data_IF_068885695577
#
_entry.id   IF_068885695577
#
_cell.length_a   1.000
_cell.length_b   1.000
_cell.length_c   1.000
_cell.angle_alpha   90.00
_cell.angle_beta   90.00
_cell.angle_gamma   90.00
#
_symmetry.space_group_name_H-M   'P 1'
#
loop_
_entity.id
_entity.type
_entity.pdbx_description
1 polymer ?
#
# COMPACT_ATOMS: atom_id res chain seq x y z
N UNK A 1 12.90 -23.44 32.30
CA UNK A 1 11.97 -24.41 31.25
C UNK A 1 10.63 -24.25 31.31
N UNK A 2 9.73 -23.52 31.02
CA UNK A 2 9.92 -23.10 29.48
C UNK A 2 9.25 -21.38 28.80
N UNK A 3 9.50 -20.35 28.42
CA UNK A 3 8.79 -19.56 28.27
C UNK A 3 7.90 -19.69 26.89
N UNK A 4 6.34 -19.75 26.89
CA UNK A 4 5.71 -19.89 26.70
C UNK A 4 4.46 -18.61 26.44
N UNK A 5 4.34 -18.39 25.25
CA UNK A 5 3.23 -17.19 25.07
C UNK A 5 3.66 -15.45 25.29
N UNK A 6 4.38 -15.23 24.47
CA UNK A 6 4.58 -13.54 24.36
C UNK A 6 4.39 -13.13 23.03
N UNK A 7 4.10 -14.01 21.71
CA UNK A 7 4.49 -13.88 20.83
C UNK A 7 3.34 -13.43 20.12
N UNK A 8 1.64 -13.48 19.91
CA UNK A 8 0.68 -13.49 20.02
C UNK A 8 -0.21 -11.87 19.61
N UNK A 9 0.31 -11.38 20.50
CA UNK A 9 -0.31 -10.17 20.45
C UNK A 9 -0.15 -9.27 19.35
N UNK A 10 1.22 -8.96 18.84
CA UNK A 10 1.34 -7.76 18.08
C UNK A 10 0.84 -8.12 16.28
N UNK A 11 -0.10 -9.44 16.78
CA UNK A 11 -0.71 -9.77 14.99
C UNK A 11 -1.62 -9.28 14.36
N UNK A 12 -2.76 -9.02 15.81
CA UNK A 12 -4.13 -8.98 16.48
C UNK A 12 -4.31 -7.42 16.45
N UNK A 13 -3.52 -6.42 16.31
CA UNK A 13 -3.80 -5.11 16.54
C UNK A 13 -3.87 -4.24 15.34
N UNK A 14 -3.73 -5.21 14.20
CA UNK A 14 -4.58 -4.70 13.07
C UNK A 14 -5.79 -4.61 12.89
N UNK A 15 -6.98 -5.15 14.07
CA UNK A 15 -8.25 -5.11 13.94
C UNK A 15 -8.91 -3.55 13.91
N UNK A 16 -9.24 -2.89 12.78
CA UNK A 16 -10.27 -1.99 12.72
C UNK A 16 -9.89 -0.78 12.95
N UNK A 17 -8.72 0.10 11.80
CA UNK A 17 -8.43 1.24 11.75
C UNK A 17 -9.82 1.19 10.95
N UNK A 18 -10.98 1.88 10.84
CA UNK A 18 -11.39 2.34 10.14
C UNK A 18 -10.61 3.59 8.99
N UNK A 19 -9.83 3.58 8.11
CA UNK A 19 -9.11 4.01 7.44
C UNK A 19 -9.87 4.87 6.63
N UNK A 20 -10.14 5.99 6.73
CA UNK A 20 -10.91 6.72 6.19
C UNK A 20 -9.78 7.04 4.40
N UNK A 21 -10.33 6.10 3.76
CA UNK A 21 -9.10 6.07 2.49
C UNK A 21 -9.59 6.83 1.51
N UNK A 22 -10.72 7.71 2.06
CA UNK A 22 -10.77 9.22 0.87
C UNK A 22 -11.33 9.02 -0.53
N UNK A 23 -11.78 7.34 -0.92
CA UNK A 23 -11.82 7.15 -2.12
C UNK A 23 -13.52 7.24 -2.13
N UNK A 24 -13.89 7.80 -2.89
CA UNK A 24 -15.74 7.71 -3.21
C UNK A 24 -16.05 6.83 -3.70
N UNK A 25 -17.49 6.09 -3.01
CA UNK A 25 -18.22 5.17 -3.27
C UNK A 25 -18.25 4.55 -4.94
N UNK A 26 -17.92 6.01 -5.60
CA UNK A 26 -18.58 5.75 -7.32
C UNK A 26 -16.30 5.02 -7.71
N UNK A 27 -15.59 5.47 -7.06
CA UNK A 27 -14.70 5.37 -7.39
C UNK A 27 -14.05 3.95 -7.27
N UNK A 28 -14.65 3.68 -5.75
CA UNK A 28 -14.59 2.35 -5.48
C UNK A 28 -14.94 1.62 -6.29
N UNK A 29 -16.11 1.43 -6.79
CA UNK A 29 -16.95 0.86 -7.50
C UNK A 29 -16.18 0.68 -8.95
N UNK A 30 -15.79 1.43 -9.52
CA UNK A 30 -15.23 1.36 -11.03
C UNK A 30 -13.42 1.11 -10.75
N UNK A 31 -12.95 0.87 -9.83
CA UNK A 31 -11.45 0.03 -9.48
C UNK A 31 -12.03 -1.28 -9.38
N UNK A 32 -13.07 -1.55 -8.76
CA UNK A 32 -13.66 -3.22 -8.27
C UNK A 32 -14.25 -3.86 -9.80
N UNK A 33 -14.58 -2.76 -10.39
CA UNK A 33 -15.24 -3.57 -11.75
C UNK A 33 -13.98 -3.75 -13.08
N UNK A 34 -12.57 -3.24 -12.63
CA UNK A 34 -11.86 -3.46 -13.20
C UNK A 34 -10.58 -4.55 -13.16
N UNK A 35 -11.37 -5.10 -11.65
CA UNK A 35 -10.60 -6.65 -10.71
C UNK A 35 -9.65 -6.14 -10.28
N UNK A 36 -9.46 -4.18 -9.79
CA UNK A 36 -8.29 -3.95 -8.91
C UNK A 36 -8.97 -3.89 -7.62
N UNK A 37 -8.24 -3.88 -6.46
CA UNK A 37 -8.17 -4.06 -4.88
C UNK A 37 -8.00 -2.79 -4.78
N UNK A 38 -9.18 -2.12 -4.96
CA UNK A 38 -8.95 -0.44 -4.49
C UNK A 38 -8.96 -0.16 -2.70
N UNK A 39 -9.15 -0.85 -1.99
CA UNK A 39 -8.46 -0.57 -0.31
C UNK A 39 -7.19 -1.33 -0.07
N UNK A 40 -6.95 -1.83 -0.91
CA UNK A 40 -5.33 -2.41 -0.75
C UNK A 40 -4.53 -1.06 -1.34
N UNK A 41 -4.42 -1.19 -2.77
CA UNK A 41 -3.96 0.39 -2.90
C UNK A 41 -4.12 1.63 -2.41
N UNK A 42 -5.08 1.44 -1.90
CA UNK A 42 -5.31 2.94 -1.48
C UNK A 42 -4.13 3.19 0.18
N UNK A 43 -4.27 1.35 0.94
CA UNK A 43 -3.61 1.84 1.51
C UNK A 43 -1.90 1.82 1.60
N UNK A 44 -1.69 1.43 0.59
CA UNK A 44 -0.58 1.56 -0.16
C UNK A 44 -0.42 2.90 -0.46
N UNK A 45 -1.26 3.54 -0.62
CA UNK A 45 -0.71 5.14 -1.02
C UNK A 45 -0.63 6.02 0.36
N UNK A 46 -1.51 5.74 1.13
CA UNK A 46 -1.52 5.78 2.48
C UNK A 46 -0.05 5.96 3.30
N UNK A 47 0.29 4.27 3.02
CA UNK A 47 1.82 4.06 3.96
C UNK A 47 2.59 4.66 2.93
N UNK A 48 2.78 5.03 1.63
CA UNK A 48 3.89 5.63 0.82
C UNK A 48 4.10 7.08 1.27
N UNK A 49 2.89 7.77 1.22
CA UNK A 49 2.74 9.06 1.91
C UNK A 49 3.31 9.07 3.26
N UNK A 50 3.26 8.41 4.44
CA UNK A 50 3.65 8.61 5.62
C UNK A 50 4.82 8.34 5.51
N UNK A 51 5.92 7.51 4.70
CA UNK A 51 7.20 7.31 4.45
C UNK A 51 7.49 8.52 3.79
N UNK A 52 7.15 9.41 3.32
CA UNK A 52 7.66 10.89 3.09
C UNK A 52 7.70 10.82 1.23
N UNK A 53 6.56 9.74 0.40
CA UNK A 53 6.34 9.72 -1.16
C UNK A 53 5.52 10.71 -1.14
N UNK A 54 5.79 11.52 -2.27
CA UNK A 54 5.02 12.60 -2.48
C UNK A 54 3.30 12.08 -2.92
N UNK A 55 2.31 12.48 -2.86
CA UNK A 55 0.88 11.75 -3.07
C UNK A 55 1.01 11.54 -4.56
N UNK A 56 1.07 12.24 -5.37
CA UNK A 56 1.14 12.14 -6.90
C UNK A 56 1.76 10.60 -6.95
N UNK A 57 3.25 10.77 -6.83
CA UNK A 57 4.00 9.83 -6.67
C UNK A 57 3.58 8.44 -6.40
N UNK A 58 2.91 8.19 -5.23
CA UNK A 58 2.23 7.27 -4.22
C UNK A 58 0.63 6.96 -5.15
N UNK A 59 0.00 7.45 -5.60
CA UNK A 59 -0.92 7.11 -6.40
C UNK A 59 -0.57 6.36 -7.64
N UNK A 60 0.62 6.88 -8.44
CA UNK A 60 1.08 6.38 -9.29
C UNK A 60 1.44 4.92 -9.40
N UNK A 61 2.40 4.77 -8.04
CA UNK A 61 3.15 3.43 -7.96
C UNK A 61 2.47 2.35 -7.06
N UNK A 62 1.24 2.47 -6.72
CA UNK A 62 0.39 1.42 -5.82
C UNK A 62 0.03 0.84 -6.57
N UNK A 63 -0.84 1.26 -7.94
CA UNK A 63 -1.45 -0.05 -8.63
C UNK A 63 -0.30 -0.95 -9.52
N UNK A 64 0.99 -0.72 -9.02
CA UNK A 64 2.32 -1.26 -10.19
C UNK A 64 2.58 -1.94 -9.06
N UNK A 65 2.78 -2.06 -8.01
CA UNK A 65 3.28 -2.74 -6.56
C UNK A 65 2.53 -4.35 -6.73
N UNK A 66 0.85 -4.29 -6.84
CA UNK A 66 0.10 -5.28 -7.00
C UNK A 66 0.57 -6.41 -8.63
N UNK A 67 0.91 -5.48 -9.80
CA UNK A 67 0.27 -5.98 -11.16
C UNK A 67 1.99 -7.24 -11.08
N UNK A 68 1.11 -8.65 -11.21
CA UNK A 68 1.89 -9.67 -11.78
C UNK A 68 2.42 -9.48 -13.29
N UNK A 69 3.63 -8.20 -13.23
CA UNK A 69 4.30 -7.82 -14.79
C UNK A 69 4.14 -6.22 -15.05
N UNK A 70 5.07 -6.54 -14.13
CA UNK A 70 5.46 -4.75 -14.59
C UNK A 70 6.45 -4.82 -15.63
N UNK A 71 6.23 -3.72 -16.74
CA UNK A 71 7.20 -3.07 -17.45
C UNK A 71 8.58 -2.55 -16.93
N UNK A 72 9.79 -3.01 -17.67
CA UNK A 72 10.78 -2.22 -17.20
C UNK A 72 11.11 -0.98 -16.67
N UNK A 73 10.07 0.17 -17.42
CA UNK A 73 9.78 1.39 -16.89
C UNK A 73 8.82 1.36 -15.26
N UNK A 74 8.12 0.87 -15.08
CA UNK A 74 7.08 0.36 -13.77
C UNK A 74 8.02 0.33 -12.78
N UNK A 75 8.50 -0.78 -12.96
CA UNK A 75 9.96 -1.59 -12.12
C UNK A 75 10.84 -0.26 -12.02
N UNK A 76 11.46 0.16 -12.85
CA UNK A 76 12.67 1.66 -12.45
C UNK A 76 11.65 2.75 -11.76
N UNK A 77 10.42 2.71 -12.04
CA UNK A 77 9.60 3.96 -11.15
C UNK A 77 9.18 3.60 -9.93
N UNK A 78 8.98 2.11 -9.28
CA UNK A 78 9.12 0.99 -7.85
C UNK A 78 10.21 1.57 -7.37
N UNK A 79 11.20 1.21 -7.89
CA UNK A 79 12.98 1.05 -7.75
C UNK A 79 13.40 2.59 -7.23
N UNK A 80 13.06 3.80 -7.73
CA UNK A 80 13.47 5.15 -7.89
C UNK A 80 12.24 5.40 -6.14
N UNK A 81 11.25 4.96 -6.23
CA UNK A 81 10.59 5.72 -4.83
C UNK A 81 10.90 4.74 -3.66
N UNK A 82 11.65 3.19 -3.93
CA UNK A 82 12.02 2.49 -2.78
C UNK A 82 13.23 3.22 -2.66
N UNK A 83 14.37 3.68 -3.40
CA UNK A 83 15.60 4.30 -2.93
C UNK A 83 15.54 5.87 -2.16
N UNK A 84 14.27 6.30 -2.61
CA UNK A 84 13.72 7.60 -1.59
C UNK A 84 13.52 7.52 -0.27
N UNK A 85 12.45 6.47 -0.31
CA UNK A 85 12.11 5.98 1.33
C UNK A 85 13.13 5.78 2.58
N UNK A 86 14.13 4.37 1.32
CA UNK A 86 15.20 4.47 1.92
C UNK A 86 16.30 4.94 2.29
N UNK A 87 16.86 5.92 1.89
CA UNK A 87 17.59 7.18 1.92
C UNK A 87 17.18 8.09 3.39
N UNK A 88 16.22 8.16 3.55
CA UNK A 88 15.89 8.93 4.82
C UNK A 88 16.17 8.16 6.22
#
# INVERSE_FOLDING_TARGET
MIQKIQTTSFAIATMLEILDLGISDEEYLQLIAQGRDAVQEQILIVNLIRAGVPALEAIQVAPMLKKSGCSSQEKALIQQVWQRIRSQ
#
